data_IF_046839625703
#
_entry.id   IF_046839625703
#
_cell.length_a   1.000
_cell.length_b   1.000
_cell.length_c   1.000
_cell.angle_alpha   90.00
_cell.angle_beta   90.00
_cell.angle_gamma   90.00
#
_symmetry.space_group_name_H-M   'P 1'
#
loop_
_entity.id
_entity.type
_entity.pdbx_description
1 polymer ?
#
# COMPACT_ATOMS: atom_id res chain seq x y z
N UNK A 1 21.22 7.47 -6.60
CA UNK A 1 20.17 8.53 -6.22
C UNK A 1 19.14 7.89 -7.26
N UNK A 2 18.07 7.74 -6.99
CA UNK A 2 16.82 7.14 -7.83
C UNK A 2 15.97 7.55 -9.46
N UNK A 3 16.03 7.39 -10.26
CA UNK A 3 15.50 8.11 -11.20
C UNK A 3 14.49 7.94 -11.71
N UNK A 4 13.39 7.25 -11.27
CA UNK A 4 11.96 7.41 -11.31
C UNK A 4 10.83 7.26 -9.93
N UNK A 5 11.33 7.60 -9.06
CA UNK A 5 11.25 8.08 -7.39
C UNK A 5 11.53 9.53 -7.02
N UNK A 6 11.16 10.12 -6.16
CA UNK A 6 11.71 10.99 -5.06
C UNK A 6 11.70 10.43 -3.67
N UNK A 7 12.57 10.16 -2.78
CA UNK A 7 13.02 9.36 -1.68
C UNK A 7 12.68 10.80 -0.68
N UNK A 8 11.93 10.87 0.84
CA UNK A 8 11.93 11.54 1.94
C UNK A 8 12.04 10.46 2.93
N UNK A 9 13.07 10.76 4.14
CA UNK A 9 13.02 10.13 5.16
C UNK A 9 12.86 11.21 6.25
N UNK A 10 11.63 10.91 6.99
CA UNK A 10 11.89 11.55 8.00
C UNK A 10 10.98 10.72 9.38
N UNK A 11 11.64 11.30 11.04
CA UNK A 11 11.07 10.77 11.61
C UNK A 11 9.73 9.17 11.75
N UNK A 12 10.85 8.18 11.46
CA UNK A 12 10.73 6.87 10.84
C UNK A 12 9.19 6.61 9.65
N UNK A 13 9.44 7.63 8.89
CA UNK A 13 8.33 7.60 7.84
C UNK A 13 9.18 7.88 6.76
N UNK A 14 9.05 6.86 5.67
CA UNK A 14 9.33 6.80 4.38
C UNK A 14 8.02 7.64 3.37
N UNK A 15 8.55 8.73 2.68
CA UNK A 15 7.68 9.20 1.60
C UNK A 15 8.64 9.10 0.11
N UNK A 16 7.61 8.15 -0.88
CA UNK A 16 8.03 7.80 -2.37
C UNK A 16 7.07 8.16 -2.80
N UNK A 17 7.70 9.46 -3.54
CA UNK A 17 6.91 9.84 -4.53
C UNK A 17 7.12 9.77 -6.37
N UNK A 18 6.41 8.95 -6.94
CA UNK A 18 6.18 8.39 -8.14
C UNK A 18 6.59 9.53 -9.17
N UNK A 19 7.58 9.64 -9.95
CA UNK A 19 8.39 10.76 -10.66
C UNK A 19 8.60 10.56 -12.23
N UNK A 20 7.38 10.61 -12.85
CA UNK A 20 7.34 10.28 -13.90
C UNK A 20 5.91 11.41 -14.79
N UNK A 21 5.74 12.62 -14.36
CA UNK A 21 4.87 13.16 -14.21
C UNK A 21 4.37 13.58 -15.95
N UNK A 22 5.11 13.20 -16.63
CA UNK A 22 4.93 13.60 -18.08
C UNK A 22 4.38 12.67 -18.86
N UNK A 23 4.35 11.47 -18.34
CA UNK A 23 3.70 9.88 -18.86
C UNK A 23 2.17 9.63 -17.16
N UNK A 24 2.33 10.42 -16.74
CA UNK A 24 0.58 10.23 -15.41
C UNK A 24 1.49 9.39 -14.47
N UNK A 25 2.55 9.37 -14.26
CA UNK A 25 3.61 8.24 -13.47
C UNK A 25 3.07 6.82 -14.29
N UNK A 26 2.99 6.77 -15.64
CA UNK A 26 2.85 5.32 -15.68
C UNK A 26 4.25 4.49 -15.34
N UNK A 27 4.41 3.36 -15.26
CA UNK A 27 5.49 2.39 -14.87
C UNK A 27 5.75 1.55 -15.82
N UNK A 28 7.33 1.88 -16.44
CA UNK A 28 7.73 1.20 -17.70
C UNK A 28 8.93 0.25 -16.32
N UNK A 29 9.41 -1.30 -17.20
CA UNK A 29 10.23 -2.36 -15.92
C UNK A 29 10.93 -1.60 -15.28
N UNK A 30 12.26 -0.61 -15.69
CA UNK A 30 12.84 0.16 -14.82
C UNK A 30 12.69 0.85 -14.31
N UNK A 31 11.47 1.14 -13.47
CA UNK A 31 10.63 2.20 -12.79
C UNK A 31 10.19 1.25 -11.90
N UNK A 32 9.66 0.17 -12.32
CA UNK A 32 9.35 -0.78 -11.16
C UNK A 32 9.87 -1.03 -10.22
N UNK A 33 11.31 -2.10 -10.79
CA UNK A 33 12.27 -2.03 -10.13
C UNK A 33 13.11 -1.61 -9.58
N UNK A 34 13.28 -0.16 -10.15
CA UNK A 34 13.68 0.81 -9.11
C UNK A 34 12.92 0.91 -7.34
N UNK A 35 11.38 1.14 -8.06
CA UNK A 35 10.76 1.32 -6.83
C UNK A 35 10.86 0.03 -5.67
N UNK A 36 10.77 -1.57 -6.45
CA UNK A 36 11.09 -2.38 -5.79
C UNK A 36 12.38 -2.75 -4.91
N UNK A 37 13.01 -2.09 -5.45
CA UNK A 37 14.93 -1.74 -4.48
C UNK A 37 14.63 -0.71 -3.59
N UNK A 38 13.24 -0.08 -3.61
CA UNK A 38 13.46 1.11 -2.64
C UNK A 38 12.32 0.49 -1.25
N UNK A 39 11.78 -0.52 -1.70
CA UNK A 39 10.68 -0.81 -0.89
C UNK A 39 11.51 -2.41 -0.38
N UNK A 40 12.56 -3.06 -0.98
CA UNK A 40 13.50 -3.88 -0.24
C UNK A 40 14.08 -3.03 0.99
N UNK A 41 14.90 -2.00 0.54
CA UNK A 41 15.68 -1.23 1.87
C UNK A 41 14.50 -0.63 2.88
N UNK A 42 13.18 -0.19 2.88
CA UNK A 42 12.40 -0.06 3.54
C UNK A 42 11.87 -1.38 4.53
N UNK A 43 11.63 -2.25 4.13
CA UNK A 43 11.71 -3.25 4.49
C UNK A 43 12.62 -3.54 5.48
N UNK A 44 13.98 -3.30 5.08
CA UNK A 44 15.13 -4.12 5.98
C UNK A 44 16.03 -2.75 7.03
N UNK A 45 14.87 -1.21 6.58
CA UNK A 45 15.67 -0.16 7.22
C UNK A 45 14.63 -0.31 8.62
N UNK A 46 15.63 -0.78 9.95
CA UNK A 46 14.76 -0.50 11.04
C UNK A 46 14.40 0.67 11.80
N UNK A 47 15.21 1.58 11.31
CA UNK A 47 14.64 2.98 11.53
C UNK A 47 13.66 3.71 10.73
N UNK A 48 12.49 2.99 9.67
CA UNK A 48 11.69 3.10 8.94
C UNK A 48 10.69 2.37 9.60
N UNK A 49 9.28 2.99 10.07
CA UNK A 49 8.15 2.14 10.48
C UNK A 49 6.73 2.22 9.52
N UNK A 50 6.45 3.32 8.80
CA UNK A 50 5.79 3.54 7.74
C UNK A 50 6.17 4.26 6.47
N UNK A 51 5.37 3.55 5.56
CA UNK A 51 5.93 4.68 3.86
C UNK A 51 4.14 4.92 3.94
N UNK A 52 4.63 6.19 2.57
CA UNK A 52 3.61 6.93 2.04
C UNK A 52 3.76 6.72 0.53
N UNK A 53 3.47 6.07 -0.43
CA UNK A 53 3.33 6.60 -1.65
C UNK A 53 2.27 7.43 -2.24
N UNK A 54 2.93 8.27 -3.22
CA UNK A 54 2.17 9.16 -3.84
C UNK A 54 2.59 9.30 -5.05
N UNK A 55 1.95 9.93 -6.43
CA UNK A 55 2.03 10.52 -7.33
C UNK A 55 2.52 12.29 -7.51
N UNK A 56 3.80 12.32 -8.26
CA UNK A 56 4.05 13.56 -8.79
C UNK A 56 3.16 14.22 -9.50
N UNK A 57 2.63 15.39 -9.45
CA UNK A 57 1.69 15.82 -10.43
C UNK A 57 0.81 15.51 -10.51
N UNK A 58 -0.58 15.60 -11.31
CA UNK A 58 -2.11 15.57 -11.27
C UNK A 58 -2.65 14.52 -11.55
N UNK A 59 -1.51 12.96 -11.41
CA UNK A 59 -1.74 11.34 -11.40
C UNK A 59 -1.03 10.81 -9.99
N UNK A 60 -1.72 10.13 -9.36
CA UNK A 60 -1.20 8.62 -8.62
C UNK A 60 -0.05 8.14 -9.42
N UNK A 61 -0.61 7.25 -10.36
CA UNK A 61 -0.22 6.29 -11.28
C UNK A 61 -1.23 5.72 -12.47
N UNK A 62 -0.92 5.87 -13.91
CA UNK A 62 -1.79 5.13 -14.50
C UNK A 62 -1.68 3.96 -15.25
N UNK A 63 -0.63 3.32 -14.33
CA UNK A 63 -0.35 1.82 -14.24
C UNK A 63 0.65 1.40 -15.02
N UNK A 64 0.80 0.50 -16.06
CA UNK A 64 1.59 0.33 -17.25
C UNK A 64 2.16 1.17 -18.54
N UNK A 65 3.42 1.57 -18.37
CA UNK A 65 3.60 2.28 -19.51
C UNK A 65 3.12 1.57 -20.95
N UNK A 66 2.24 1.52 -21.31
CA UNK A 66 1.82 0.88 -22.97
C UNK A 66 2.44 1.52 -23.98
N UNK A 67 3.04 2.95 -23.82
CA UNK A 67 4.07 3.28 -25.31
C UNK A 67 4.85 2.24 -24.83
N UNK A 68 5.45 2.26 -23.94
CA UNK A 68 7.09 1.47 -23.44
C UNK A 68 6.68 -0.09 -24.40
N UNK A 69 5.58 -0.59 -23.86
CA UNK A 69 4.92 -1.92 -24.47
C UNK A 69 5.00 -2.27 -25.83
N UNK A 70 4.49 -1.00 -26.50
CA UNK A 70 4.45 -0.96 -27.66
C UNK A 70 4.95 -0.73 -28.71
N UNK A 71 6.50 -0.47 -27.86
CA UNK A 71 7.52 -0.31 -29.20
C UNK A 71 8.47 -1.60 -29.29
N UNK A 72 7.51 -3.28 -28.23
CA UNK A 72 8.22 -4.50 -28.92
C UNK A 72 9.33 -4.53 -28.03
N UNK A 73 9.18 -3.76 -26.62
CA UNK A 73 10.58 -3.89 -25.24
C UNK A 73 9.88 -5.47 -25.03
N UNK A 74 11.04 -6.36 -24.32
CA UNK A 74 11.03 -7.10 -23.62
C UNK A 74 11.17 -6.80 -22.25
N UNK A 75 9.65 -7.20 -21.67
CA UNK A 75 9.49 -7.27 -20.13
C UNK A 75 10.50 -8.38 -19.63
N UNK A 76 11.26 -7.64 -18.54
CA UNK A 76 11.94 -8.25 -17.93
C UNK A 76 11.18 -9.03 -16.50
N UNK A 77 11.29 -9.75 -15.80
CA UNK A 77 10.58 -10.83 -14.53
C UNK A 77 10.26 -9.77 -13.48
N UNK A 78 9.52 -9.13 -13.13
CA UNK A 78 9.28 -8.56 -11.90
C UNK A 78 8.37 -9.41 -10.93
N UNK A 79 9.39 -9.93 -9.52
CA UNK A 79 8.34 -10.66 -9.14
C UNK A 79 7.71 -10.19 -7.87
N UNK A 80 8.25 -8.83 -7.76
CA UNK A 80 7.30 -7.97 -6.57
C UNK A 80 6.38 -7.09 -7.45
N UNK A 81 6.05 -7.51 -8.77
CA UNK A 81 4.81 -6.85 -8.98
C UNK A 81 5.36 -5.52 -9.88
N UNK A 82 4.38 -4.96 -9.88
CA UNK A 82 4.28 -3.18 -9.86
C UNK A 82 4.60 -2.41 -8.76
N UNK A 83 5.32 -1.21 -8.96
CA UNK A 83 6.00 -1.02 -8.01
C UNK A 83 6.83 -1.29 -6.68
N UNK A 84 6.99 -2.53 -6.78
CA UNK A 84 7.82 -4.05 -6.02
C UNK A 84 6.80 -3.98 -4.84
N UNK A 85 5.10 -3.71 -4.76
CA UNK A 85 4.34 -3.49 -3.81
C UNK A 85 3.22 -4.72 -4.26
N UNK A 86 3.03 -5.01 -5.17
CA UNK A 86 1.73 -5.72 -6.03
C UNK A 86 1.71 -7.33 -5.65
N UNK A 87 2.92 -7.82 -5.39
CA UNK A 87 2.87 -9.31 -5.09
C UNK A 87 4.09 -9.25 -4.22
N UNK A 88 4.12 -7.87 -3.11
CA UNK A 88 4.98 -8.37 -2.27
C UNK A 88 4.05 -8.60 -0.85
N UNK A 89 4.20 -9.83 -0.45
CA UNK A 89 3.40 -10.39 0.76
C UNK A 89 3.89 -11.09 2.07
N UNK A 90 5.38 -10.39 1.88
CA UNK A 90 6.36 -10.64 2.74
C UNK A 90 6.84 -8.95 4.01
N UNK A 91 5.92 -7.99 3.17
CA UNK A 91 6.38 -6.86 4.13
C UNK A 91 5.22 -6.35 4.69
N UNK A 92 5.73 -7.26 5.77
CA UNK A 92 4.79 -6.24 7.20
C UNK A 92 4.79 -5.26 7.31
N UNK A 93 5.98 -4.45 7.43
CA UNK A 93 5.61 -2.62 7.74
C UNK A 93 4.34 -2.05 6.68
N UNK A 94 3.81 -1.33 7.42
CA UNK A 94 2.12 -0.35 7.13
C UNK A 94 3.23 0.50 5.44
N UNK A 95 1.88 0.59 4.57
CA UNK A 95 2.28 1.55 3.44
C UNK A 95 0.67 2.06 3.53
N UNK A 96 1.09 3.71 3.30
CA UNK A 96 -0.17 4.60 2.82
C UNK A 96 -0.38 4.73 1.85
N UNK A 97 -0.99 4.78 0.80
CA UNK A 97 -1.26 5.61 -0.73
C UNK A 97 -2.05 6.98 -0.43
N UNK A 98 -1.25 7.70 -0.47
CA UNK A 98 -1.89 9.08 -0.96
C UNK A 98 -2.13 9.42 -2.60
N UNK A 99 -3.07 9.10 -2.63
CA UNK A 99 -3.70 9.17 -3.93
C UNK A 99 -4.43 10.24 -4.10
N UNK A 100 -3.12 11.39 -5.27
CA UNK A 100 -3.53 12.43 -5.18
C UNK A 100 -4.22 13.13 -6.81
N UNK A 101 -4.39 11.88 -7.12
CA UNK A 101 -5.43 11.87 -9.07
C UNK A 101 -5.37 10.25 -9.17
N UNK A 102 -5.53 10.36 -10.69
CA UNK A 102 -5.70 9.29 -11.33
C UNK A 102 -4.84 8.14 -11.10
N UNK A 103 -5.90 7.28 -10.56
CA UNK A 103 -4.99 5.48 -10.27
C UNK A 103 -5.74 4.63 -11.17
N UNK A 104 -5.04 4.21 -12.44
CA UNK A 104 -5.76 3.31 -13.30
C UNK A 104 -4.94 2.33 -13.40
N UNK A 105 -5.72 0.74 -13.69
CA UNK A 105 -4.64 -0.16 -13.65
C UNK A 105 -4.00 -0.51 -12.93
N UNK A 106 -2.45 -1.07 -13.27
CA UNK A 106 -1.19 -1.05 -12.24
C UNK A 106 -1.26 -0.27 -11.29
N UNK A 107 -1.41 1.19 -11.63
CA UNK A 107 -1.56 2.49 -10.58
C UNK A 107 -3.34 2.72 -9.47
N UNK A 108 -3.88 1.87 -9.68
CA UNK A 108 -4.99 1.36 -9.00
C UNK A 108 -4.55 -0.49 -7.81
N UNK A 109 -3.66 -0.93 -8.70
CA UNK A 109 -3.63 -2.18 -8.18
C UNK A 109 -2.40 -2.06 -7.14
N UNK A 110 -1.68 -1.05 -7.52
CA UNK A 110 -0.70 -0.44 -5.94
C UNK A 110 -1.41 0.11 -5.20
N UNK A 111 -2.48 1.01 -5.49
CA UNK A 111 -2.70 1.57 -4.00
C UNK A 111 -3.82 0.38 -3.25
N UNK A 112 -4.47 -0.37 -4.06
CA UNK A 112 -5.12 -1.51 -3.52
C UNK A 112 -4.19 -2.33 -2.50
N UNK A 113 -2.90 -2.70 -2.95
CA UNK A 113 -1.95 -3.39 -2.27
C UNK A 113 -1.42 -2.82 -1.14
N UNK A 114 -1.69 -1.46 -0.66
CA UNK A 114 -1.47 -1.07 0.18
C UNK A 114 -2.13 -0.95 1.07
N UNK A 115 -1.67 -0.74 2.86
CA UNK A 115 -2.91 -0.63 3.81
C UNK A 115 -3.55 -0.01 3.68
N UNK A 116 -3.67 1.26 3.41
CA UNK A 116 -4.62 2.16 3.76
C UNK A 116 -4.33 3.00 2.42
N UNK A 117 -5.59 3.58 2.24
CA UNK A 117 -5.97 5.03 0.69
C UNK A 117 -6.52 6.26 1.29
N UNK A 118 -6.11 6.50 1.62
CA UNK A 118 -6.19 8.15 2.10
C UNK A 118 -6.18 8.46 0.31
N UNK A 119 -7.62 9.10 -0.28
CA UNK A 119 -7.68 9.88 -1.47
C UNK A 119 -7.81 11.37 -1.68
N UNK A 120 -7.79 12.02 -3.10
CA UNK A 120 -7.70 13.56 -2.72
C UNK A 120 -9.02 13.60 -3.39
N UNK A 121 -10.12 14.23 -3.44
CA UNK A 121 -11.55 14.53 -3.50
C UNK A 121 -11.24 14.74 -5.08
N UNK A 122 -10.49 14.85 -6.08
CA UNK A 122 -9.77 14.45 -7.59
C UNK A 122 -9.82 13.53 -7.73
N UNK A 123 -9.34 12.39 -6.95
CA UNK A 123 -8.92 11.18 -7.55
C UNK A 123 -9.96 10.13 -8.08
N UNK A 124 -9.60 9.34 -9.28
CA UNK A 124 -10.17 8.79 -10.23
C UNK A 124 -9.93 7.30 -9.96
N UNK A 125 -10.10 6.55 -9.91
CA UNK A 125 -9.74 5.00 -9.92
C UNK A 125 -10.57 4.16 -11.28
N UNK A 126 -9.63 2.94 -11.90
CA UNK A 126 -10.26 2.37 -12.42
C UNK A 126 -9.76 0.91 -12.66
N UNK A 127 -9.87 -0.56 -13.36
CA UNK A 127 -8.89 -1.14 -13.87
C UNK A 127 -9.54 -1.32 -15.41
N UNK A 128 -8.75 -0.16 -15.97
CA UNK A 128 -9.36 -0.42 -17.57
C UNK A 128 -8.93 -1.34 -18.56
N UNK A 129 -8.17 -2.11 -17.93
CA UNK A 129 -7.42 -3.32 -18.62
C UNK A 129 -8.08 -3.61 -19.87
N UNK A 130 -9.57 -4.25 -19.61
CA UNK A 130 -10.28 -5.15 -20.97
C UNK A 130 -10.65 -4.03 -22.32
N UNK A 131 -10.48 -2.89 -21.92
CA UNK A 131 -10.66 -2.03 -22.87
C UNK A 131 -8.97 -1.82 -24.28
N UNK A 132 -7.98 -2.14 -23.66
CA UNK A 132 -6.81 -2.57 -24.29
C UNK A 132 -6.32 -3.94 -24.36
N UNK A 133 -7.42 -4.68 -24.51
CA UNK A 133 -6.87 -6.18 -24.44
C UNK A 133 -6.18 -7.09 -23.13
N UNK A 134 -5.94 -6.54 -22.03
CA UNK A 134 -5.41 -6.67 -20.66
C UNK A 134 -6.63 -7.01 -19.62
N UNK A 135 -5.89 -7.71 -18.71
CA UNK A 135 -6.56 -7.54 -17.22
C UNK A 135 -5.41 -7.36 -16.51
N UNK A 136 -6.41 -7.20 -15.46
CA UNK A 136 -5.40 -6.14 -14.07
C UNK A 136 -5.33 -7.62 -12.82
N UNK A 137 -3.74 -7.47 -13.68
CA UNK A 137 -3.36 -9.14 -13.05
C UNK A 137 -2.05 -8.85 -12.21
N UNK A 138 -2.20 -8.01 -11.69
CA UNK A 138 -1.35 -7.54 -10.23
C UNK A 138 -2.25 -7.62 -9.04
N UNK A 139 -2.82 -8.06 -9.01
CA UNK A 139 -3.74 -8.02 -7.68
C UNK A 139 -5.25 -7.52 -7.90
N UNK A 140 -5.33 -6.75 -8.90
CA UNK A 140 -6.72 -5.95 -9.35
C UNK A 140 -7.75 -6.76 -9.17
N UNK A 141 -7.81 -8.34 -9.46
CA UNK A 141 -9.08 -9.20 -9.95
C UNK A 141 -9.11 -9.88 -8.36
N UNK A 142 -7.79 -10.03 -7.24
CA UNK A 142 -8.20 -10.65 -6.56
C UNK A 142 -8.26 -9.99 -5.21
N UNK A 143 -7.83 -8.77 -5.41
CA UNK A 143 -7.81 -7.88 -4.21
C UNK A 143 -9.32 -7.14 -4.62
N UNK A 144 -9.63 -6.35 -5.31
CA UNK A 144 -10.92 -5.82 -5.01
C UNK A 144 -12.30 -6.57 -4.93
N UNK A 145 -12.68 -7.53 -5.59
CA UNK A 145 -13.88 -8.70 -5.23
C UNK A 145 -13.38 -8.76 -3.24
N UNK A 146 -12.41 -9.01 -2.84
CA UNK A 146 -11.99 -9.55 -1.34
C UNK A 146 -12.58 -7.90 -0.69
N UNK A 147 -12.46 -7.31 -0.96
CA UNK A 147 -12.51 -5.39 -0.06
C UNK A 147 -14.15 -5.25 -0.41
N UNK A 148 -14.70 -5.05 -1.62
CA UNK A 148 -16.15 -4.76 -2.09
C UNK A 148 -17.15 -5.34 -2.40
N UNK A 149 -16.59 -7.12 -2.80
CA UNK A 149 -17.48 -8.35 -2.91
C UNK A 149 -17.55 -7.93 -4.50
N UNK A 150 -17.36 -9.46 -4.59
CA UNK A 150 -17.92 -9.82 -6.57
C UNK A 150 -18.49 -8.69 -7.59
N UNK A 151 -19.82 -8.48 -6.89
CA UNK A 151 -20.70 -7.90 -7.69
C UNK A 151 -20.33 -6.71 -8.14
N UNK A 152 -19.74 -5.84 -6.94
CA UNK A 152 -19.86 -4.58 -7.18
C UNK A 152 -18.15 -4.67 -7.66
N UNK A 153 -16.93 -5.34 -7.56
CA UNK A 153 -16.04 -5.70 -8.57
C UNK A 153 -16.36 -5.70 -9.53
N UNK A 154 -17.10 -6.52 -10.41
CA UNK A 154 -17.52 -7.20 -11.67
C UNK A 154 -18.08 -5.90 -12.18
N UNK A 155 -19.12 -5.17 -11.68
CA UNK A 155 -19.74 -3.89 -11.95
C UNK A 155 -18.35 -3.01 -12.80
N UNK A 156 -17.25 -2.79 -11.78
CA UNK A 156 -16.02 -1.97 -12.33
C UNK A 156 -15.24 -2.62 -13.69
N UNK A 157 -14.70 -4.20 -13.47
CA UNK A 157 -13.92 -4.67 -14.11
C UNK A 157 -14.59 -4.72 -15.64
N UNK A 158 -15.87 -5.57 -15.61
CA UNK A 158 -16.37 -5.68 -16.77
C UNK A 158 -16.71 -4.46 -17.62
N UNK A 159 -16.65 -3.49 -17.29
CA UNK A 159 -17.42 -1.97 -17.66
C UNK A 159 -16.12 -1.17 -17.91
N UNK A 160 -14.95 -1.46 -17.10
CA UNK A 160 -13.71 -1.05 -17.28
C UNK A 160 -14.08 0.56 -16.85
N UNK A 161 -15.21 1.15 -15.84
CA UNK A 161 -15.53 2.03 -15.25
C UNK A 161 -14.92 3.01 -14.57
N UNK A 162 -15.32 3.53 -14.93
CA UNK A 162 -14.35 5.29 -13.59
C UNK A 162 -15.08 5.43 -12.53
N UNK A 163 -14.42 5.59 -11.11
CA UNK A 163 -14.90 5.67 -9.93
C UNK A 163 -14.05 7.19 -9.58
N UNK A 164 -15.25 7.71 -8.70
CA UNK A 164 -14.33 8.76 -7.78
C UNK A 164 -14.18 8.29 -6.60
N UNK A 165 -13.50 9.38 -5.96
CA UNK A 165 -12.84 9.33 -4.83
C UNK A 165 -13.99 8.77 -3.57
N UNK A 166 -15.58 9.69 -3.29
CA UNK A 166 -16.48 9.48 -2.65
C UNK A 166 -17.01 7.96 -2.95
N UNK A 167 -17.00 7.78 -3.70
CA UNK A 167 -17.65 6.57 -4.58
C UNK A 167 -16.49 5.33 -3.83
N UNK A 168 -15.75 5.31 -4.06
CA UNK A 168 -14.83 4.67 -4.04
C UNK A 168 -14.59 4.59 -1.79
N UNK A 169 -14.58 5.25 -1.16
CA UNK A 169 -15.08 5.06 0.38
C UNK A 169 -16.16 4.63 0.65
N UNK A 170 -17.21 5.52 -0.50
CA UNK A 170 -18.71 4.56 -0.07
C UNK A 170 -18.86 3.24 -0.35
N UNK A 171 -17.64 2.32 -1.47
CA UNK A 171 -17.37 1.19 -2.00
C UNK A 171 -16.88 0.10 -1.08
N UNK A 172 -16.02 1.00 0.19
CA UNK A 172 -15.29 0.62 0.98
C UNK A 172 -13.39 0.36 0.73
N UNK A 173 -13.30 0.69 -0.56
CA UNK A 173 -11.86 0.51 -0.69
C UNK A 173 -10.84 1.77 -0.66
N UNK A 174 -11.32 2.71 -0.25
CA UNK A 174 -10.99 4.51 0.59
C UNK A 174 -11.50 4.75 1.47
N UNK A 175 -10.47 4.87 2.58
CA UNK A 175 -10.40 4.47 3.78
C UNK A 175 -11.04 6.36 4.08
N UNK A 176 -10.32 7.41 3.62
CA UNK A 176 -10.83 8.46 3.54
C UNK A 176 -10.55 9.35 2.13
N UNK A 177 -11.47 10.73 2.35
CA UNK A 177 -11.79 11.42 1.07
C UNK A 177 -11.57 13.06 1.43
N UNK A 178 -10.30 13.54 0.91
CA UNK A 178 -9.71 14.92 1.57
C UNK A 178 -9.85 15.72 0.46
N UNK A 179 -9.66 17.35 0.49
CA UNK A 179 -9.27 18.05 -0.43
C UNK A 179 -8.21 18.12 -1.00
N UNK A 180 -8.01 18.28 -2.19
CA UNK A 180 -6.69 17.47 -2.72
C UNK A 180 -5.65 18.51 -2.68
N UNK A 181 -5.08 19.85 -2.10
CA UNK A 181 -4.19 20.44 -1.23
C UNK A 181 -3.83 19.72 0.27
N UNK A 182 -4.84 19.22 1.18
CA UNK A 182 -4.27 18.68 1.98
C UNK A 182 -4.14 17.16 1.92
N UNK A 183 -3.87 16.57 0.88
CA UNK A 183 -3.92 14.63 0.93
C UNK A 183 -2.57 14.73 1.75
N UNK A 184 -1.47 15.08 1.30
CA UNK A 184 0.04 14.68 2.09
C UNK A 184 0.29 15.37 3.42
N UNK A 185 -0.70 16.44 4.17
CA UNK A 185 -0.67 16.60 5.19
C UNK A 185 -1.28 15.63 6.03
N UNK A 186 -2.85 15.31 5.30
CA UNK A 186 -3.40 14.37 5.67
C UNK A 186 -3.00 12.86 6.02
N UNK A 187 -2.54 12.47 5.12
CA UNK A 187 -1.51 11.04 5.26
C UNK A 187 -0.26 10.91 5.83
N UNK A 188 0.53 12.43 6.19
CA UNK A 188 1.50 12.36 7.34
C UNK A 188 0.80 12.76 9.20
N UNK A 189 -0.15 13.12 9.20
CA UNK A 189 -1.06 12.75 9.90
C UNK A 189 -1.74 11.66 10.70
N UNK A 190 -2.00 10.80 9.66
CA UNK A 190 -2.46 9.08 10.05
C UNK A 190 -0.74 8.04 9.93
N UNK A 191 0.11 8.32 9.12
CA UNK A 191 1.45 7.91 9.68
C UNK A 191 2.02 8.22 10.85
N UNK A 192 1.35 9.14 11.82
CA UNK A 192 2.00 9.74 12.95
C UNK A 192 0.74 9.12 14.14
N UNK A 193 -0.30 8.94 13.59
CA UNK A 193 -0.98 8.16 14.32
C UNK A 193 -0.57 6.57 13.89
N UNK A 194 -0.24 6.20 13.76
CA UNK A 194 0.65 5.02 13.47
C UNK A 194 1.72 4.79 14.02
N UNK A 195 2.96 5.88 14.11
CA UNK A 195 3.70 5.89 14.80
C UNK A 195 3.62 6.12 16.33
N UNK A 196 2.02 6.43 16.78
CA UNK A 196 1.93 6.57 18.19
C UNK A 196 1.98 5.09 18.57
N UNK A 197 1.40 3.85 18.12
CA UNK A 197 1.22 2.75 18.48
C UNK A 197 2.81 2.08 18.24
N UNK A 198 2.98 0.98 19.29
CA UNK A 198 3.88 -0.06 18.72
C UNK A 198 4.18 -0.52 17.43
N UNK A 199 5.70 -0.32 17.04
CA UNK A 199 6.02 -0.85 15.42
C UNK A 199 5.86 -2.57 15.16
N UNK A 200 6.14 -2.90 16.44
CA UNK A 200 5.80 -4.43 16.68
C UNK A 200 4.80 -4.99 16.83
N UNK A 201 4.14 -4.46 17.28
CA UNK A 201 2.23 -4.58 17.37
C UNK A 201 1.71 -4.45 16.28
N UNK A 202 1.95 -3.17 15.05
CA UNK A 202 1.27 -3.18 14.04
C UNK A 202 1.98 -3.92 13.38
N UNK A 203 3.01 -4.36 13.24
CA UNK A 203 3.81 -5.27 12.09
C UNK A 203 3.18 -6.87 12.17
N UNK A 204 2.87 -6.83 13.91
CA UNK A 204 2.10 -8.49 14.37
C UNK A 204 0.66 -8.74 13.91
N UNK A 205 0.20 -7.19 14.15
CA UNK A 205 -1.55 -7.25 13.41
C UNK A 205 -1.96 -7.18 12.42
N UNK A 206 -0.83 -6.72 11.56
CA UNK A 206 -0.96 -6.73 9.84
C UNK A 206 -0.49 -7.89 9.67
N UNK A 207 0.21 -8.44 9.38
CA UNK A 207 0.35 -10.06 9.83
C UNK A 207 -0.17 -11.11 10.09
N UNK A 208 -1.30 -11.07 10.52
CA UNK A 208 -2.18 -11.60 11.32
C UNK A 208 -3.02 -11.43 10.81
N UNK A 209 -3.54 -10.55 10.20
CA UNK A 209 -4.58 -10.23 9.15
C UNK A 209 -5.07 -10.25 8.02
N UNK A 210 -3.51 -10.10 7.27
CA UNK A 210 -3.73 -10.67 6.31
C UNK A 210 -3.44 -12.15 5.93
N UNK A 211 -3.01 -12.78 7.09
CA UNK A 211 -2.73 -14.35 7.05
C UNK A 211 -4.20 -15.07 7.19
N UNK A 212 -4.55 -14.26 8.16
CA UNK A 212 -6.71 -14.95 8.13
C UNK A 212 -7.16 -14.64 7.26
N UNK A 213 -7.01 -14.57 5.98
CA UNK A 213 -7.91 -13.77 5.04
C UNK A 213 -7.39 -15.40 4.48
N UNK A 214 -6.96 -16.30 3.99
CA UNK A 214 -6.04 -17.19 3.75
C UNK A 214 -6.98 -18.36 4.27
N UNK A 215 -7.42 -18.77 5.73
CA UNK A 215 -7.81 -19.84 6.26
C UNK A 215 -9.40 -19.67 6.22
N UNK A 216 -9.88 -21.14 6.31
CA UNK A 216 -10.54 -21.33 5.85
C UNK A 216 -11.85 -21.51 6.94
N UNK A 217 -11.17 -21.71 8.15
CA UNK A 217 -11.56 -21.84 9.54
C UNK A 217 -10.49 -20.28 10.47
N UNK A 218 -11.75 -20.16 11.44
CA UNK A 218 -11.28 -18.72 11.90
C UNK A 218 -10.43 -19.47 13.16
N UNK A 219 -10.96 -20.65 13.69
CA UNK A 219 -10.16 -21.07 14.76
C UNK A 219 -8.45 -21.74 14.63
N UNK A 220 -8.63 -22.10 13.05
CA UNK A 220 -7.29 -22.65 12.93
C UNK A 220 -6.29 -21.39 12.95
N UNK A 221 -6.62 -20.30 12.48
CA UNK A 221 -6.38 -19.35 11.82
C UNK A 221 -5.65 -18.51 13.41
N UNK A 222 -6.46 -18.46 14.75
CA UNK A 222 -6.53 -18.09 15.70
C UNK A 222 -5.59 -18.93 16.57
N UNK A 223 -5.40 -20.00 16.56
CA UNK A 223 -4.38 -21.22 16.53
C UNK A 223 -2.98 -20.78 16.38
N UNK A 224 -2.61 -20.37 14.73
CA UNK A 224 -1.58 -20.62 14.15
C UNK A 224 -1.46 -18.87 14.30
N UNK A 225 -1.45 -18.04 14.72
CA UNK A 225 -1.05 -16.44 14.82
C UNK A 225 -0.54 -16.80 16.31
N UNK A 226 -0.98 -17.59 17.14
CA UNK A 226 -0.17 -17.88 18.55
C UNK A 226 0.81 -18.62 18.39
N UNK A 227 1.22 -19.70 17.71
CA UNK A 227 1.90 -20.77 17.54
C UNK A 227 2.89 -20.83 16.21
N UNK A 228 2.74 -19.96 15.32
CA UNK A 228 3.31 -19.98 13.85
C UNK A 228 3.58 -19.09 13.75
N UNK A 229 2.92 -17.57 13.57
CA UNK A 229 3.78 -16.39 13.40
C UNK A 229 5.05 -15.35 13.87
N UNK A 230 5.58 -15.53 12.90
CA UNK A 230 7.02 -14.85 13.82
C UNK A 230 6.88 -13.47 14.17
N UNK A 231 6.28 -12.34 13.83
CA UNK A 231 6.08 -11.34 13.84
C UNK A 231 5.18 -11.16 15.54
N UNK A 232 4.06 -12.01 15.70
CA UNK A 232 3.53 -12.35 17.01
C UNK A 232 4.53 -12.63 18.19
N UNK A 233 5.39 -13.34 17.68
CA UNK A 233 6.51 -13.59 18.86
C UNK A 233 7.22 -12.78 18.88
N UNK A 234 7.84 -12.37 18.13
CA UNK A 234 9.30 -10.98 18.09
C UNK A 234 8.31 -10.14 18.81
N UNK A 235 6.79 -9.89 18.44
CA UNK A 235 6.07 -8.32 19.17
C UNK A 235 5.98 -8.97 20.47
N UNK A 236 5.36 -10.46 21.18
CA UNK A 236 5.69 -10.65 22.77
C UNK A 236 7.03 -10.42 23.06
N UNK A 237 8.14 -11.25 22.72
CA UNK A 237 9.42 -10.84 23.22
C UNK A 237 9.87 -9.69 23.11
N UNK A 238 9.34 -8.78 22.69
CA UNK A 238 9.87 -7.33 22.62
C UNK A 238 10.18 -6.66 23.75
N UNK A 239 10.81 -5.45 23.74
CA UNK A 239 10.60 -4.72 24.71
C UNK A 239 9.76 -3.45 24.67
N UNK A 240 8.98 -3.51 23.83
CA UNK A 240 7.73 -2.34 23.61
C UNK A 240 6.80 -3.44 24.09
N UNK A 241 6.53 -4.22 24.36
CA UNK A 241 5.69 -5.46 24.70
C UNK A 241 5.96 -5.18 26.23
N UNK A 242 6.68 -4.67 26.84
CA UNK A 242 6.52 -4.45 28.61
C UNK A 242 6.29 -2.48 28.33
N UNK A 243 6.74 -2.09 27.99
CA UNK A 243 7.00 -0.59 27.68
C UNK A 243 5.70 -0.65 27.81
N UNK A 244 4.47 -0.82 27.16
CA UNK A 244 3.25 -0.36 26.74
C UNK A 244 2.10 -0.43 27.99
N UNK A 245 2.29 -1.49 28.46
CA UNK A 245 1.45 -1.73 29.90
C UNK A 245 2.00 -0.49 30.88
N UNK A 246 3.35 -0.53 30.97
CA UNK A 246 3.95 0.23 32.13
C UNK A 246 3.78 1.62 32.23
N UNK A 247 3.89 2.07 30.29
CA UNK A 247 4.04 3.67 30.47
C UNK A 247 2.50 3.74 30.46
N UNK A 248 1.32 2.54 30.48
CA UNK A 248 -0.07 3.17 30.94
C UNK A 248 -0.30 2.92 31.92
N UNK A 249 -0.15 2.16 32.83
CA UNK A 249 -0.27 2.24 34.54
C UNK A 249 0.84 3.76 34.83
N UNK A 250 1.72 4.16 34.57
CA UNK A 250 2.37 5.22 35.02
C UNK A 250 1.39 6.73 34.30
N UNK A 251 0.85 6.72 33.82
CA UNK A 251 -0.14 7.29 33.07
C UNK A 251 1.05 8.44 32.09
N UNK A 252 1.98 8.21 31.31
CA UNK A 252 2.71 8.43 30.48
C UNK A 252 2.71 8.29 28.73
N UNK A 253 3.22 8.69 28.46
CA UNK A 253 3.52 8.12 26.57
C UNK A 253 4.34 7.72 26.88
N UNK A 254 4.08 6.20 26.11
CA UNK A 254 5.18 5.29 25.77
C UNK A 254 6.35 5.07 24.99
N UNK A 255 7.60 4.89 25.17
CA UNK A 255 8.87 5.44 24.19
C UNK A 255 8.88 3.74 23.62
N UNK A 256 8.54 3.82 22.55
CA UNK A 256 8.76 2.58 21.69
C UNK A 256 10.05 2.49 21.05
N UNK A 257 10.31 1.04 20.83
CA UNK A 257 11.83 0.98 20.43
C UNK A 257 12.09 -0.17 19.06
N UNK A 258 11.22 -0.45 18.92
CA UNK A 258 11.07 -1.51 17.36
C UNK A 258 11.65 -2.59 17.74
N UNK A 259 12.16 -3.16 19.08
CA UNK A 259 13.12 -4.51 19.16
C UNK A 259 12.31 -5.14 20.64
#
# INVERSE_FOLDING_TARGET
MTEFCRLEKKDHILTVTINRPERLNALHPPANLELAEVFDEYAADDDLWVAIITGDGRAFSAGNDLRWQAEGNVRPPMPLGFAGLTSRFDLIKPVIAAVNGVAMGGGFEIALACDLIIASDKAVFALPEPKVGLAALAGGLNRLPRIIGSKRAMGMILTARHVSAEEGEHLGFVNEVVPHEQIMQRANEVATEILACSPLSIRASKDAVYRSLDFASLEDSMRDMRTEYAAVRTMVESEDFIEGPKAFAEKRSPNWKGR
#
